data_IF_770268091515
#
_entry.id   IF_770268091515
#
_cell.length_a   1.000
_cell.length_b   1.000
_cell.length_c   1.000
_cell.angle_alpha   90.00
_cell.angle_beta   90.00
_cell.angle_gamma   90.00
#
_symmetry.space_group_name_H-M   'P 1'
#
loop_
_entity.id
_entity.type
_entity.pdbx_description
1 polymer ?
#
# COMPACT_ATOMS: atom_id res chain seq x y z
N UNK A 1 17.83 30.60 29.32
CA UNK A 1 17.85 29.01 28.39
C UNK A 1 18.73 29.47 27.03
N UNK A 2 19.47 28.79 26.95
CA UNK A 2 20.24 28.61 25.71
C UNK A 2 19.96 27.67 24.91
N UNK A 3 18.92 28.28 23.48
CA UNK A 3 18.84 27.44 22.44
C UNK A 3 19.56 27.09 21.68
N UNK A 4 19.90 26.01 21.22
CA UNK A 4 21.08 25.60 20.09
C UNK A 4 20.14 25.41 18.90
N UNK A 5 21.03 25.63 17.75
CA UNK A 5 20.30 26.09 16.25
C UNK A 5 20.88 25.25 16.03
N UNK A 6 20.52 24.42 14.54
CA UNK A 6 21.48 23.47 13.86
C UNK A 6 20.65 23.99 12.74
N UNK A 7 21.32 24.97 11.47
CA UNK A 7 20.89 25.02 10.44
C UNK A 7 21.11 24.46 9.94
N UNK A 8 20.16 23.24 9.19
CA UNK A 8 20.16 21.80 8.15
C UNK A 8 19.89 22.84 6.66
N UNK A 9 21.63 23.35 6.02
CA UNK A 9 21.77 23.63 5.07
C UNK A 9 21.61 22.13 3.75
N UNK A 10 20.20 21.84 3.79
CA UNK A 10 20.26 20.83 2.26
C UNK A 10 21.25 21.03 0.84
N UNK A 11 22.54 20.39 1.03
CA UNK A 11 22.72 19.72 -0.48
C UNK A 11 21.72 18.49 -0.70
N UNK A 12 21.45 18.39 -1.57
CA UNK A 12 20.28 17.28 -2.03
C UNK A 12 18.88 17.36 -1.65
N UNK A 13 18.02 18.59 -2.14
CA UNK A 13 16.43 18.03 -2.27
C UNK A 13 16.40 17.62 -3.87
N UNK A 14 15.71 16.54 -3.66
CA UNK A 14 15.03 15.42 -4.45
C UNK A 14 13.71 17.51 -5.10
N UNK A 15 13.59 17.43 -6.37
CA UNK A 15 12.37 17.95 -6.56
C UNK A 15 11.50 17.68 -6.26
N UNK A 16 10.56 18.59 -5.73
CA UNK A 16 9.03 18.06 -5.14
C UNK A 16 8.58 16.58 -4.09
N UNK A 17 8.45 17.44 -2.94
CA UNK A 17 8.24 16.29 -1.80
C UNK A 17 8.47 16.86 -0.44
N UNK A 18 8.22 17.60 0.85
CA UNK A 18 8.26 18.01 1.63
C UNK A 18 9.48 18.79 2.04
N UNK A 19 9.51 20.34 1.83
CA UNK A 19 10.39 21.02 2.07
C UNK A 19 10.14 22.12 3.05
N UNK A 20 9.58 21.23 4.65
CA UNK A 20 10.13 22.21 5.88
C UNK A 20 11.41 22.93 5.73
N UNK A 21 11.20 24.02 5.67
CA UNK A 21 12.68 24.50 5.90
C UNK A 21 12.64 25.27 7.20
N UNK A 22 11.97 24.93 8.03
CA UNK A 22 12.42 25.56 9.51
C UNK A 22 13.21 25.37 10.34
N UNK A 23 14.21 26.54 11.00
CA UNK A 23 15.32 25.54 11.73
C UNK A 23 14.93 23.95 12.84
N UNK A 24 15.66 23.06 13.28
CA UNK A 24 14.85 22.60 14.13
C UNK A 24 16.05 23.15 15.00
N UNK A 25 15.03 23.30 16.45
CA UNK A 25 15.24 23.96 17.50
C UNK A 25 15.40 22.99 18.82
N UNK A 26 16.43 22.97 19.05
CA UNK A 26 17.29 21.69 20.04
C UNK A 26 17.27 22.63 21.63
N UNK A 27 16.41 21.69 22.06
CA UNK A 27 16.30 22.49 24.03
C UNK A 27 16.99 21.50 24.92
N UNK A 28 17.32 21.97 26.15
CA UNK A 28 17.96 21.08 27.02
C UNK A 28 16.79 19.94 27.88
N UNK A 29 17.01 19.28 27.65
CA UNK A 29 15.21 18.20 28.67
C UNK A 29 15.50 18.45 29.92
N UNK A 30 13.70 18.84 30.22
CA UNK A 30 13.45 19.17 30.98
C UNK A 30 13.66 18.14 32.35
N UNK A 31 13.67 16.85 32.50
CA UNK A 31 14.27 16.36 33.32
C UNK A 31 15.77 15.45 32.61
N UNK A 32 16.78 15.82 33.64
CA UNK A 32 17.93 15.11 32.78
C UNK A 32 18.19 13.54 33.19
N UNK A 33 17.61 13.33 34.84
CA UNK A 33 17.30 11.76 34.74
C UNK A 33 16.83 10.51 34.30
N UNK A 34 15.38 11.33 33.77
CA UNK A 34 14.81 10.47 32.97
C UNK A 34 15.52 10.31 31.33
N UNK A 35 16.16 11.78 30.85
CA UNK A 35 16.65 11.80 29.76
C UNK A 35 18.54 10.51 29.40
N UNK A 36 19.08 10.45 31.21
CA UNK A 36 20.12 9.58 30.87
C UNK A 36 19.75 8.20 31.21
N UNK A 37 18.96 8.12 31.99
CA UNK A 37 17.94 6.59 32.39
C UNK A 37 17.31 5.49 31.36
N UNK A 38 16.78 6.54 30.34
CA UNK A 38 15.48 6.47 29.58
C UNK A 38 15.74 7.08 28.12
N UNK A 39 15.37 6.64 27.44
CA UNK A 39 15.38 6.39 25.92
C UNK A 39 14.08 6.57 25.29
N UNK A 40 12.68 6.90 25.51
CA UNK A 40 11.83 6.39 25.47
C UNK A 40 11.00 7.49 24.08
N UNK A 41 11.78 8.68 24.00
CA UNK A 41 11.36 9.69 22.26
C UNK A 41 11.74 8.24 21.53
N UNK A 42 13.00 7.73 21.57
CA UNK A 42 14.17 6.58 20.79
C UNK A 42 12.82 5.56 20.35
N UNK A 43 11.99 4.80 21.59
CA UNK A 43 11.70 4.14 21.11
C UNK A 43 10.09 4.20 21.05
N UNK A 44 9.45 5.29 20.72
CA UNK A 44 8.50 6.08 20.20
C UNK A 44 8.46 6.09 19.11
N UNK A 45 10.15 7.06 18.10
CA UNK A 45 9.43 7.50 17.19
C UNK A 45 10.27 6.18 16.59
N UNK A 46 10.85 5.13 16.57
CA UNK A 46 11.20 3.69 16.64
C UNK A 46 9.37 2.63 16.08
N UNK A 47 8.80 2.97 17.05
CA UNK A 47 7.34 2.15 17.01
C UNK A 47 5.99 3.33 15.74
N UNK A 48 6.97 4.59 15.41
CA UNK A 48 6.39 5.42 14.54
C UNK A 48 6.92 4.63 12.74
N UNK A 49 8.01 4.26 12.83
CA UNK A 49 8.45 3.64 11.95
C UNK A 49 7.96 2.39 11.76
N UNK A 50 7.84 1.68 12.40
CA UNK A 50 7.49 0.37 12.38
C UNK A 50 5.91 0.30 11.90
N UNK A 51 4.81 1.32 12.43
CA UNK A 51 3.52 1.63 11.66
C UNK A 51 3.69 2.20 10.03
N UNK A 52 4.82 2.78 9.84
CA UNK A 52 5.14 3.00 8.50
C UNK A 52 5.58 1.71 7.35
N UNK A 53 6.17 1.06 8.40
CA UNK A 53 6.89 -0.40 7.78
C UNK A 53 5.37 -0.98 7.30
N UNK A 54 4.79 -1.29 8.56
CA UNK A 54 3.43 -1.99 8.00
C UNK A 54 2.72 -1.73 6.83
N UNK A 55 2.54 -0.36 7.06
CA UNK A 55 1.91 0.47 5.63
C UNK A 55 2.13 0.02 4.33
N UNK A 56 3.55 0.53 4.46
CA UNK A 56 4.42 0.07 2.75
C UNK A 56 4.08 -1.45 2.72
N UNK A 57 4.41 -2.45 3.46
CA UNK A 57 4.76 -3.76 3.62
C UNK A 57 3.49 -4.43 2.97
N UNK A 58 1.71 -3.96 3.32
CA UNK A 58 0.58 -3.89 2.77
C UNK A 58 0.94 -3.23 1.43
N UNK A 59 1.07 -2.33 0.76
CA UNK A 59 1.14 -1.52 -0.61
C UNK A 59 2.16 -2.60 -1.27
N UNK A 60 3.42 -3.11 -0.61
CA UNK A 60 4.64 -3.50 -1.97
C UNK A 60 3.47 -5.12 -1.89
N UNK A 61 3.03 -5.55 -0.96
CA UNK A 61 2.23 -6.62 -1.68
C UNK A 61 1.13 -6.72 -2.22
N UNK A 62 0.20 -5.68 -2.40
CA UNK A 62 -0.85 -5.17 -2.73
C UNK A 62 -0.53 -5.31 -4.23
N UNK A 63 0.43 -4.00 -4.88
CA UNK A 63 1.62 -4.05 -6.16
C UNK A 63 1.91 -5.30 -6.59
N UNK A 64 2.10 -6.33 -5.97
CA UNK A 64 3.10 -7.19 -5.96
C UNK A 64 2.13 -8.35 -6.97
N UNK A 65 0.78 -8.33 -6.24
CA UNK A 65 -0.29 -9.42 -6.60
C UNK A 65 -0.87 -8.31 -7.57
N UNK A 66 -1.45 -7.36 -7.73
CA UNK A 66 -2.18 -6.88 -8.71
C UNK A 66 -1.23 -6.90 -9.86
N UNK A 67 -0.11 -6.92 -10.26
CA UNK A 67 0.97 -7.03 -11.08
C UNK A 67 1.45 -8.37 -11.73
N UNK A 68 0.40 -9.71 -10.52
CA UNK A 68 1.31 -11.21 -10.78
C UNK A 68 0.53 -11.54 -12.43
N UNK A 69 1.47 -12.30 -13.18
CA UNK A 69 1.22 -13.00 -14.42
C UNK A 69 2.44 -12.97 -15.42
N UNK A 70 2.28 -12.57 -16.87
CA UNK A 70 1.55 -12.08 -17.88
C UNK A 70 0.20 -12.63 -17.72
N UNK A 71 0.06 -13.78 -17.66
CA UNK A 71 -1.16 -14.76 -18.04
C UNK A 71 -2.14 -15.41 -17.20
N UNK A 72 -1.27 -15.99 -15.80
CA UNK A 72 -1.37 -17.02 -14.55
C UNK A 72 -1.65 -16.38 -13.31
N UNK A 73 -2.11 -14.93 -13.31
CA UNK A 73 -2.49 -14.23 -12.37
C UNK A 73 -3.19 -13.04 -12.24
N UNK A 74 -3.24 -11.68 -11.28
CA UNK A 74 -4.66 -10.89 -11.37
C UNK A 74 -4.61 -9.96 -13.12
N UNK A 75 -3.04 -9.79 -12.98
CA UNK A 75 -2.16 -9.05 -14.13
C UNK A 75 -2.75 -7.57 -14.72
N UNK A 76 -3.73 -6.79 -13.49
CA UNK A 76 -4.39 -5.85 -13.75
C UNK A 76 -3.37 -4.69 -13.71
N UNK A 77 -2.45 -4.51 -12.72
CA UNK A 77 -0.56 -3.99 -12.83
C UNK A 77 0.03 -4.10 -13.91
N UNK A 78 0.77 -3.49 -14.52
CA UNK A 78 1.99 -3.73 -15.18
C UNK A 78 3.17 -2.46 -14.88
N UNK A 79 3.84 -2.96 -13.98
CA UNK A 79 5.16 -2.53 -13.62
C UNK A 79 6.02 -2.03 -15.16
N UNK A 80 7.08 -1.41 -14.59
CA UNK A 80 8.03 -0.57 -15.43
C UNK A 80 9.07 -2.37 -15.64
N UNK A 81 9.44 -2.34 -16.54
CA UNK A 81 10.69 -3.16 -16.32
C UNK A 81 11.89 -2.65 -16.69
N UNK A 82 13.02 -2.84 -15.26
CA UNK A 82 14.22 -2.06 -14.91
C UNK A 82 15.21 -2.72 -15.05
N UNK A 83 15.28 -3.95 -14.71
CA UNK A 83 16.18 -5.18 -15.31
C UNK A 83 16.04 -5.71 -16.62
N UNK A 84 17.04 -5.83 -16.98
CA UNK A 84 16.62 -7.01 -18.29
C UNK A 84 15.86 -8.50 -18.33
N UNK A 85 15.00 -8.29 -18.86
CA UNK A 85 14.33 -9.58 -19.28
C UNK A 85 15.19 -10.51 -20.26
N UNK A 86 14.60 -11.78 -20.21
CA UNK A 86 14.90 -12.39 -21.13
C UNK A 86 14.19 -12.39 -22.36
N UNK A 87 15.26 -12.54 -23.79
CA UNK A 87 13.96 -12.34 -25.25
C UNK A 87 12.78 -13.31 -25.15
N UNK A 88 13.32 -14.74 -24.30
CA UNK A 88 12.16 -16.22 -24.19
C UNK A 88 11.46 -15.85 -23.34
N UNK A 89 10.96 -15.15 -22.57
CA UNK A 89 10.00 -14.61 -22.02
C UNK A 89 9.62 -13.30 -21.87
N UNK A 90 8.90 -13.36 -23.16
CA UNK A 90 8.06 -11.66 -23.07
C UNK A 90 7.06 -11.56 -21.97
N UNK A 91 6.68 -10.20 -21.81
CA UNK A 91 6.27 -10.14 -20.65
C UNK A 91 6.18 -10.41 -19.24
N UNK A 92 7.20 -11.16 -18.95
CA UNK A 92 7.43 -11.68 -17.60
C UNK A 92 8.33 -10.17 -16.99
N UNK A 93 8.12 -9.73 -16.08
CA UNK A 93 8.35 -8.39 -14.97
C UNK A 93 8.23 -8.91 -13.92
N UNK A 94 9.31 -9.63 -13.10
CA UNK A 94 9.72 -9.46 -11.84
C UNK A 94 9.36 -7.82 -10.96
N UNK A 95 8.63 -8.25 -9.94
CA UNK A 95 8.73 -7.21 -8.68
C UNK A 95 9.49 -6.47 -8.34
N UNK A 96 10.65 -6.55 -8.30
CA UNK A 96 11.75 -6.56 -7.38
C UNK A 96 11.95 -4.95 -7.06
N UNK A 97 11.38 -4.43 -6.91
CA UNK A 97 11.42 -3.01 -6.04
C UNK A 97 10.08 -3.43 -4.86
N UNK A 98 8.85 -4.03 -5.08
CA UNK A 98 8.16 -4.64 -4.48
C UNK A 98 8.69 -5.35 -3.37
N UNK A 99 9.84 -6.42 -3.72
CA UNK A 99 10.27 -7.30 -2.98
C UNK A 99 11.62 -6.72 -2.10
N UNK A 100 12.09 -5.43 -2.84
CA UNK A 100 13.08 -4.94 -1.93
C UNK A 100 12.48 -3.81 -0.58
N UNK A 101 11.42 -3.65 -0.77
CA UNK A 101 10.46 -2.68 -0.05
C UNK A 101 9.85 -3.38 1.15
N UNK A 102 9.40 -4.92 0.56
CA UNK A 102 9.02 -5.46 1.31
C UNK A 102 10.14 -6.09 2.43
N UNK A 103 11.07 -6.82 2.36
CA UNK A 103 12.80 -7.03 3.06
C UNK A 103 12.75 -5.67 3.90
N UNK A 104 12.83 -4.81 3.25
CA UNK A 104 13.26 -3.45 4.28
C UNK A 104 11.93 -3.18 5.36
N UNK A 105 10.49 -3.55 5.12
CA UNK A 105 10.07 -3.30 6.26
C UNK A 105 9.78 -5.04 6.85
N UNK A 106 9.85 -5.71 6.71
CA UNK A 106 10.08 -6.55 7.95
C UNK A 106 11.61 -6.53 8.91
N UNK A 107 12.50 -5.84 8.16
CA UNK A 107 13.77 -5.43 8.63
C UNK A 107 13.72 -4.37 9.85
N UNK A 108 12.99 -3.47 9.70
CA UNK A 108 12.34 -2.28 10.21
C UNK A 108 11.37 -2.58 11.76
N UNK A 109 10.62 -3.90 11.45
CA UNK A 109 9.86 -4.18 12.49
C UNK A 109 11.11 -4.55 13.19
N UNK A 110 12.17 -6.15 12.72
CA UNK A 110 13.15 -6.31 13.55
C UNK A 110 13.97 -5.65 14.56
N UNK A 111 14.26 -4.27 13.96
CA UNK A 111 14.97 -3.14 14.75
C UNK A 111 14.05 -2.82 15.26
N UNK A 112 12.80 -2.73 15.51
CA UNK A 112 11.88 -1.81 16.38
C UNK A 112 11.93 -2.88 17.66
N UNK A 113 11.94 -4.32 17.73
CA UNK A 113 11.57 -5.06 18.37
C UNK A 113 13.00 -4.67 19.08
N UNK A 114 14.61 -4.88 18.34
CA UNK A 114 15.54 -4.68 18.94
C UNK A 114 15.46 -3.32 19.93
N UNK A 115 15.08 -2.50 18.99
CA UNK A 115 15.02 -1.26 20.24
C UNK A 115 14.18 -1.60 21.55
N UNK A 116 13.42 -1.88 21.26
CA UNK A 116 12.11 -2.35 22.00
C UNK A 116 12.90 -2.78 23.89
N UNK A 117 13.67 -3.77 23.48
CA UNK A 117 14.05 -4.71 24.09
C UNK A 117 15.20 -3.37 24.90
N UNK A 118 15.98 -3.03 24.35
CA UNK A 118 17.21 -2.73 24.26
C UNK A 118 16.80 -0.96 25.31
N UNK A 119 15.45 -0.44 25.02
CA UNK A 119 14.65 0.62 26.11
C UNK A 119 14.68 0.34 27.11
N UNK A 120 14.29 -1.14 27.59
CA UNK A 120 13.41 -1.47 28.63
C UNK A 120 15.09 -1.60 29.66
N UNK A 121 15.42 -2.16 29.22
CA UNK A 121 16.97 -2.46 30.09
C UNK A 121 17.61 -1.75 30.68
N UNK A 122 17.05 -0.28 30.95
CA UNK A 122 17.78 0.83 31.67
C UNK A 122 17.65 0.52 33.34
N UNK A 123 19.04 0.60 33.62
CA UNK A 123 19.40 0.39 35.38
C UNK A 123 19.60 1.66 35.85
N UNK A 124 18.60 1.81 36.72
CA UNK A 124 18.85 3.13 38.07
C UNK A 124 18.75 4.64 37.06
N UNK A 125 20.20 5.52 37.02
CA UNK A 125 20.83 6.67 36.18
C UNK A 125 20.97 6.37 35.10
N UNK A 126 21.21 5.27 34.03
CA UNK A 126 21.71 4.92 33.11
C UNK A 126 21.34 4.23 32.12
N UNK A 127 20.45 4.30 31.20
CA UNK A 127 20.56 3.46 30.40
C UNK A 127 21.60 2.95 29.36
N UNK A 128 22.68 1.83 29.38
CA UNK A 128 23.84 1.90 28.48
C UNK A 128 23.56 1.16 26.92
N UNK A 129 22.34 0.51 26.88
CA UNK A 129 22.15 0.13 25.40
C UNK A 129 22.22 1.48 24.27
N UNK A 130 22.22 2.48 24.68
CA UNK A 130 22.89 3.56 24.12
C UNK A 130 23.08 3.51 22.36
N UNK A 131 24.62 2.64 22.29
CA UNK A 131 25.02 2.02 20.83
C UNK A 131 23.51 1.62 19.68
N UNK A 132 23.15 -0.01 20.56
CA UNK A 132 22.46 -0.50 20.08
C UNK A 132 21.01 0.41 19.66
N UNK A 133 20.61 1.50 20.54
CA UNK A 133 19.37 1.69 20.35
C UNK A 133 19.04 2.85 18.93
N UNK A 134 20.38 3.98 18.89
CA UNK A 134 20.81 4.79 17.82
C UNK A 134 20.96 4.33 16.55
N UNK A 135 21.92 3.12 16.49
CA UNK A 135 22.30 1.88 15.35
C UNK A 135 20.89 1.80 14.37
N UNK A 136 19.92 0.79 15.28
CA UNK A 136 19.18 0.34 14.35
C UNK A 136 18.01 1.63 14.71
N UNK A 137 18.05 2.59 14.79
CA UNK A 137 16.90 3.67 14.34
C UNK A 137 17.25 4.35 13.24
N UNK A 138 18.39 4.46 13.48
CA UNK A 138 19.25 5.13 11.79
C UNK A 138 19.17 4.24 11.10
N UNK A 139 19.28 3.08 11.02
CA UNK A 139 19.20 1.93 9.86
C UNK A 139 18.07 2.01 9.26
N UNK A 140 16.75 1.82 10.10
CA UNK A 140 15.44 1.83 10.06
C UNK A 140 15.04 2.88 9.06
N UNK A 141 15.50 4.40 9.62
CA UNK A 141 15.19 5.55 8.91
C UNK A 141 15.73 5.61 7.28
N UNK A 142 17.25 4.69 7.60
CA UNK A 142 18.01 5.29 5.80
C UNK A 142 16.84 3.70 5.01
N UNK A 143 17.08 2.79 5.81
CA UNK A 143 16.32 1.33 4.95
C UNK A 143 14.65 2.50 4.17
N UNK A 144 13.95 2.79 5.21
CA UNK A 144 12.99 3.60 4.99
C UNK A 144 12.81 4.16 3.88
N UNK A 145 13.53 5.55 4.08
CA UNK A 145 13.90 6.42 3.41
C UNK A 145 13.89 6.37 1.51
N UNK A 146 14.88 5.29 1.73
CA UNK A 146 15.85 5.02 0.29
C UNK A 146 14.47 3.78 -0.38
N UNK A 147 14.03 2.85 0.61
CA UNK A 147 13.27 2.00 -0.70
C UNK A 147 11.89 2.70 -0.45
N UNK A 148 11.55 3.62 0.08
CA UNK A 148 10.46 4.75 -0.68
C UNK A 148 10.51 5.27 -1.68
N UNK A 149 12.18 5.96 -1.95
CA UNK A 149 12.44 6.96 -3.04
C UNK A 149 12.57 5.97 -4.36
N UNK A 150 13.22 4.79 -4.06
CA UNK A 150 13.42 3.61 -5.30
C UNK A 150 12.08 3.29 -5.49
N UNK A 151 11.20 2.29 -4.48
CA UNK A 151 9.91 1.77 -4.94
C UNK A 151 9.25 3.11 -5.97
N UNK A 152 9.17 4.57 -5.60
CA UNK A 152 8.97 6.01 -5.79
C UNK A 152 8.62 5.34 -7.77
N UNK A 153 10.39 5.93 -7.84
CA UNK A 153 10.69 6.42 -8.86
C UNK A 153 10.82 5.09 -9.81
N UNK A 154 11.18 3.68 -9.10
CA UNK A 154 11.48 2.70 -9.87
C UNK A 154 9.71 1.48 -10.31
N UNK A 155 8.63 2.45 -9.64
CA UNK A 155 7.47 1.16 -9.65
C UNK A 155 6.69 2.41 -10.15
N UNK A 156 6.26 3.09 -9.11
CA UNK A 156 5.19 4.42 -9.18
C UNK A 156 5.12 5.15 -10.21
N UNK A 157 6.50 5.91 -10.71
CA UNK A 157 6.10 6.64 -11.97
C UNK A 157 6.02 6.32 -13.01
N UNK A 158 6.38 5.22 -13.04
CA UNK A 158 6.14 3.73 -14.28
C UNK A 158 4.96 2.86 -14.72
N UNK A 159 4.06 2.68 -13.41
CA UNK A 159 3.04 1.96 -13.36
C UNK A 159 1.85 2.06 -14.42
N UNK A 160 1.70 1.22 -14.64
CA UNK A 160 0.26 1.60 -15.93
C UNK A 160 -0.70 0.74 -15.63
N UNK A 161 -2.12 0.90 -15.48
CA UNK A 161 -3.29 0.08 -15.59
C UNK A 161 -3.36 -0.65 -16.87
N UNK A 162 -3.73 -2.17 -17.11
CA UNK A 162 -4.29 -2.98 -17.66
C UNK A 162 -6.00 -2.91 -17.71
N UNK A 163 -6.08 -2.10 -19.01
CA UNK A 163 -7.21 -1.64 -18.82
C UNK A 163 -8.20 -2.77 -19.42
N UNK A 164 -7.79 -3.48 -20.57
CA UNK A 164 -8.35 -4.41 -20.87
C UNK A 164 -8.17 -5.91 -20.05
N UNK A 165 -7.53 -6.06 -19.12
CA UNK A 165 -7.74 -7.03 -18.29
C UNK A 165 -8.46 -6.40 -17.06
N UNK A 166 -8.94 -5.60 -16.66
CA UNK A 166 -9.85 -5.01 -15.39
C UNK A 166 -11.11 -5.19 -15.72
N UNK A 167 -11.16 -4.97 -17.24
CA UNK A 167 -12.64 -4.93 -18.04
C UNK A 167 -12.80 -6.12 -18.29
N UNK A 168 -12.00 -7.16 -18.66
CA UNK A 168 -12.64 -8.50 -18.73
C UNK A 168 -12.92 -8.69 -17.16
N UNK A 169 -12.47 -8.55 -15.98
CA UNK A 169 -12.61 -9.18 -14.59
C UNK A 169 -13.93 -8.63 -14.22
N UNK A 170 -13.89 -7.49 -14.41
CA UNK A 170 -15.55 -6.40 -14.32
C UNK A 170 -16.79 -6.87 -15.06
N UNK A 171 -16.49 -7.39 -16.04
CA UNK A 171 -17.60 -8.48 -16.92
C UNK A 171 -17.65 -9.81 -16.83
N UNK A 172 -16.86 -10.12 -16.06
CA UNK A 172 -16.84 -11.56 -15.69
C UNK A 172 -17.46 -11.70 -13.81
N UNK A 173 -17.64 -10.31 -13.70
CA UNK A 173 -17.52 -10.75 -12.21
C UNK A 173 -18.97 -11.07 -11.70
N UNK A 174 -19.46 -11.85 -10.74
CA UNK A 174 -20.84 -11.92 -10.36
C UNK A 174 -20.96 -10.59 -8.79
N UNK A 175 -20.33 -10.17 -8.81
CA UNK A 175 -20.57 -8.90 -7.66
C UNK A 175 -21.55 -8.14 -8.11
N UNK A 176 -21.25 -7.75 -9.27
CA UNK A 176 -22.41 -6.66 -9.92
C UNK A 176 -23.89 -6.62 -10.14
N UNK A 177 -24.33 -8.02 -9.28
CA UNK A 177 -25.77 -8.93 -9.30
C UNK A 177 -26.59 -7.76 -8.03
N UNK A 178 -26.00 -7.30 -6.96
CA UNK A 178 -26.68 -6.38 -6.09
C UNK A 178 -27.29 -4.79 -7.27
N UNK A 179 -26.65 -4.51 -7.95
CA UNK A 179 -27.46 -3.59 -8.58
C UNK A 179 -28.56 -3.87 -9.57
N UNK A 180 -29.07 -5.18 -9.36
CA UNK A 180 -30.52 -5.45 -9.76
C UNK A 180 -31.44 -5.45 -8.53
N UNK A 181 -30.48 -5.93 -7.71
CA UNK A 181 -32.03 -6.12 -6.02
C UNK A 181 -33.04 -4.93 -6.18
N UNK A 182 -33.40 -3.61 -6.12
CA UNK A 182 -34.11 -2.77 -6.43
C UNK A 182 -35.14 -2.75 -7.81
N UNK A 183 -34.59 -3.81 -8.75
CA UNK A 183 -35.38 -4.11 -10.14
C UNK A 183 -36.10 -5.29 -10.14
N UNK A 184 -35.22 -6.12 -9.69
CA UNK A 184 -35.80 -7.75 -10.09
C UNK A 184 -36.36 -8.55 -8.35
N UNK A 185 -35.76 -7.51 -7.43
CA UNK A 185 -35.56 -8.58 -6.16
C UNK A 185 -34.48 -9.10 -5.75
N UNK A 186 -34.41 -9.58 -4.14
CA UNK A 186 -33.01 -10.36 -3.82
C UNK A 186 -33.15 -11.46 -4.77
N UNK A 187 -34.21 -12.03 -4.82
CA UNK A 187 -34.20 -13.64 -4.52
C UNK A 187 -34.33 -13.63 -5.78
N UNK A 188 -34.65 -13.20 -7.09
CA UNK A 188 -34.19 -13.36 -8.45
C UNK A 188 -33.09 -12.74 -8.56
N UNK A 189 -32.08 -11.61 -8.04
CA UNK A 189 -30.77 -11.35 -8.54
C UNK A 189 -29.99 -12.73 -7.95
N UNK A 190 -30.33 -13.11 -6.61
CA UNK A 190 -29.75 -14.13 -5.84
C UNK A 190 -29.79 -15.91 -6.58
N UNK A 191 -30.47 -16.20 -7.25
CA UNK A 191 -30.85 -17.02 -8.06
C UNK A 191 -30.14 -16.62 -9.57
N UNK A 192 -30.08 -15.52 -10.21
CA UNK A 192 -29.33 -15.48 -11.20
C UNK A 192 -27.52 -15.45 -10.91
N UNK A 193 -27.33 -15.03 -9.74
CA UNK A 193 -25.87 -15.07 -9.71
C UNK A 193 -25.88 -16.73 -9.47
N UNK A 194 -26.54 -17.29 -8.86
CA UNK A 194 -25.97 -18.83 -8.44
C UNK A 194 -26.30 -19.55 -9.67
N UNK A 195 -26.58 -19.27 -11.00
CA UNK A 195 -26.60 -19.70 -12.47
C UNK A 195 -26.12 -19.74 -12.60
N UNK A 196 -25.49 -18.63 -12.60
CA UNK A 196 -24.06 -17.91 -13.60
C UNK A 196 -23.34 -18.69 -12.59
N UNK A 197 -22.91 -19.37 -11.58
CA UNK A 197 -21.86 -19.65 -11.34
C UNK A 197 -21.61 -20.91 -11.67
N UNK A 198 -22.85 -22.09 -11.53
CA UNK A 198 -23.09 -23.37 -11.62
C UNK A 198 -23.43 -23.41 -12.88
N UNK A 199 -23.34 -22.42 -14.12
CA UNK A 199 -23.24 -23.13 -15.35
C UNK A 199 -21.83 -22.23 -15.98
N UNK A 200 -20.88 -21.25 -15.18
CA UNK A 200 -19.64 -20.71 -15.62
C UNK A 200 -20.18 -19.74 -16.68
N UNK A 201 -21.62 -18.90 -16.32
CA UNK A 201 -21.81 -18.14 -17.19
C UNK A 201 -21.95 -16.43 -16.80
N UNK A 202 -21.68 -15.89 -17.42
CA UNK A 202 -21.42 -14.29 -16.98
C UNK A 202 -22.59 -14.09 -16.24
N UNK A 203 -23.25 -12.98 -15.52
CA UNK A 203 -24.39 -12.36 -14.94
C UNK A 203 -25.18 -12.01 -16.06
N UNK A 204 -24.74 -11.11 -17.20
CA UNK A 204 -25.93 -11.09 -18.39
C UNK A 204 -26.29 -12.16 -19.10
N UNK A 205 -25.55 -12.90 -19.07
CA UNK A 205 -25.89 -14.58 -19.62
C UNK A 205 -26.89 -14.95 -18.87
N UNK A 206 -27.11 -15.05 -17.64
CA UNK A 206 -27.43 -16.04 -16.35
C UNK A 206 -29.02 -15.09 -16.19
N UNK A 207 -28.96 -13.98 -16.37
CA UNK A 207 -29.99 -12.99 -15.92
C UNK A 207 -31.07 -12.71 -17.25
N UNK A 208 -30.28 -13.38 -18.59
CA UNK A 208 -31.44 -13.62 -20.11
C UNK A 208 -31.68 -14.61 -19.98
N UNK A 209 -31.25 -15.66 -19.81
CA UNK A 209 -31.38 -16.89 -19.55
C UNK A 209 -32.61 -17.59 -18.96
N UNK A 210 -32.68 -17.09 -17.83
CA UNK A 210 -33.62 -16.71 -16.65
C UNK A 210 -34.84 -15.66 -17.45
N UNK A 211 -34.89 -15.02 -18.14
CA UNK A 211 -36.14 -14.16 -18.32
C UNK A 211 -36.28 -12.94 -17.51
N UNK A 212 -35.50 -13.02 -16.81
CA UNK A 212 -35.55 -12.03 -15.68
C UNK A 212 -35.73 -10.48 -16.05
N UNK A 213 -34.75 -10.08 -17.27
CA UNK A 213 -34.91 -8.92 -18.06
C UNK A 213 -34.73 -9.35 -19.10
N UNK A 214 -34.39 -7.79 -20.38
CA UNK A 214 -34.06 -7.76 -21.68
C UNK A 214 -32.65 -7.29 -21.78
N UNK A 215 -31.82 -7.72 -22.67
CA UNK A 215 -30.32 -7.02 -22.91
C UNK A 215 -30.34 -5.63 -22.44
N UNK A 216 -31.21 -4.75 -23.06
CA UNK A 216 -31.10 -3.39 -23.01
C UNK A 216 -31.63 -2.82 -21.45
N UNK A 217 -32.56 -3.86 -21.09
CA UNK A 217 -32.38 -3.30 -19.53
C UNK A 217 -31.28 -3.73 -18.63
N UNK A 218 -30.62 -4.87 -18.79
CA UNK A 218 -29.69 -5.28 -18.28
C UNK A 218 -28.62 -3.81 -18.84
N UNK A 219 -28.31 -3.56 -19.95
CA UNK A 219 -27.35 -2.06 -20.06
C UNK A 219 -27.69 -0.94 -19.53
N UNK A 220 -28.98 -0.64 -19.32
CA UNK A 220 -29.08 0.60 -18.69
C UNK A 220 -29.51 0.14 -16.64
N UNK A 221 -29.10 -0.68 -17.07
CA UNK A 221 -29.47 -0.96 -15.26
C UNK A 221 -27.90 -0.75 -14.51
N UNK A 222 -26.69 -2.06 -15.15
CA UNK A 222 -25.70 -2.29 -14.74
C UNK A 222 -24.80 -0.95 -15.29
N UNK A 223 -24.41 -0.12 -14.21
CA UNK A 223 -23.29 0.93 -14.27
C UNK A 223 -22.33 0.36 -13.33
N UNK A 224 -20.82 0.25 -13.71
CA UNK A 224 -20.10 -0.31 -12.58
C UNK A 224 -19.55 0.94 -11.98
N UNK A 225 -19.78 2.16 -12.85
CA UNK A 225 -19.21 3.73 -12.15
C UNK A 225 -20.09 4.08 -11.11
N UNK A 226 -21.44 3.75 -11.55
CA UNK A 226 -22.56 4.34 -10.60
C UNK A 226 -22.68 3.63 -9.27
N UNK A 227 -22.28 2.46 -9.18
CA UNK A 227 -21.75 1.55 -7.58
C UNK A 227 -20.46 1.58 -7.01
N UNK A 228 -20.04 2.87 -7.67
CA UNK A 228 -18.38 3.17 -7.02
C UNK A 228 -18.59 4.35 -5.77
N UNK A 229 -19.86 4.75 -6.00
CA UNK A 229 -19.66 5.83 -5.39
C UNK A 229 -21.42 6.12 -4.58
N UNK A 230 -21.80 6.60 -3.43
CA UNK A 230 -23.17 6.52 -2.65
C UNK A 230 -23.98 7.04 -3.76
N UNK A 231 -25.37 6.35 -3.79
CA UNK A 231 -26.40 7.05 -4.56
C UNK A 231 -26.93 8.10 -4.43
N UNK A 232 -26.54 8.80 -6.18
CA UNK A 232 -27.21 10.22 -5.98
C UNK A 232 -25.83 11.37 -6.56
N UNK A 233 -24.82 10.98 -5.86
CA UNK A 233 -23.50 11.60 -6.02
C UNK A 233 -22.72 11.41 -7.46
N UNK A 234 -23.19 11.31 -8.36
CA UNK A 234 -22.55 11.81 -10.08
C UNK A 234 -21.66 12.73 -10.11
N UNK A 235 -21.98 13.53 -9.26
CA UNK A 235 -20.88 15.17 -9.65
C UNK A 235 -19.66 14.94 -9.67
N UNK A 236 -18.98 13.74 -9.89
CA UNK A 236 -17.53 13.86 -9.96
C UNK A 236 -17.53 12.62 -11.30
N UNK A 237 -18.14 12.23 -11.77
CA UNK A 237 -17.89 11.41 -12.87
C UNK A 237 -17.46 12.34 -14.38
#
# INVERSE_FOLDING_TARGET
MKSYFINFSRQNRSKEGCSDTRPIVFKPAANKFAALAGHDSLLLMSGCLNTTATALLRLANDFRLLASGPRCGLGEYILPSNEPGSSIMPGKINPTQCEALSMVCVQVMGNHMTTSIAGSQGHLELNVYKPVLIANMLHSVNLLSDAARCFTDHTISGLRMNHARIGEHVANSLMLVTALNPIIGYDKSAEAALFAHEQGLSLRQAVLAKGFMTEKQFDECISPLKMAFPFGDLHYA
#
